data_IF_954606154082
#
_entry.id   IF_954606154082
#
_cell.length_a   1.000
_cell.length_b   1.000
_cell.length_c   1.000
_cell.angle_alpha   90.00
_cell.angle_beta   90.00
_cell.angle_gamma   90.00
#
_symmetry.space_group_name_H-M   'P 1'
#
loop_
_entity.id
_entity.type
_entity.pdbx_description
1 polymer ?
#
# COMPACT_ATOMS: atom_id res chain seq x y z
N UNK A 1 -15.51 3.14 27.26
CA UNK A 1 -14.04 3.69 27.61
C UNK A 1 -14.15 4.78 28.35
N UNK A 2 -14.03 5.11 29.19
CA UNK A 2 -14.09 6.48 29.84
C UNK A 2 -13.42 7.12 29.82
N UNK A 3 -11.96 6.92 29.29
CA UNK A 3 -10.99 7.97 28.84
C UNK A 3 -10.24 7.44 27.38
N UNK A 4 -10.81 7.64 26.14
CA UNK A 4 -10.60 6.99 25.23
C UNK A 4 -9.62 7.43 24.50
N UNK A 5 -9.23 9.26 24.73
CA UNK A 5 -7.10 9.49 24.22
C UNK A 5 -6.39 8.55 24.92
N UNK A 6 -6.37 8.47 26.56
CA UNK A 6 -5.65 7.27 27.07
C UNK A 6 -5.53 6.08 26.76
N UNK A 7 -6.63 5.71 26.45
CA UNK A 7 -6.72 4.20 26.30
C UNK A 7 -6.13 3.65 24.63
N UNK A 8 -6.44 4.60 23.91
CA UNK A 8 -5.78 4.59 22.35
C UNK A 8 -4.03 5.03 22.40
N UNK A 9 -3.79 6.02 23.44
CA UNK A 9 -2.43 6.01 23.52
C UNK A 9 -1.67 4.42 24.23
N UNK A 10 -1.93 3.84 25.31
CA UNK A 10 -2.06 2.84 25.91
C UNK A 10 -1.94 1.82 24.42
N UNK A 11 -2.89 1.84 24.19
CA UNK A 11 -2.90 0.68 23.05
C UNK A 11 -2.26 0.55 22.03
N UNK A 12 -2.42 1.73 21.11
CA UNK A 12 -0.51 2.46 20.10
C UNK A 12 0.76 1.44 21.28
N UNK A 13 0.92 2.08 22.13
CA UNK A 13 2.44 1.76 22.45
C UNK A 13 2.32 0.25 23.13
N UNK A 14 1.20 -0.63 23.14
CA UNK A 14 1.47 -2.04 23.40
C UNK A 14 1.08 -2.65 22.28
N UNK A 15 0.70 -2.46 21.21
CA UNK A 15 0.85 -2.89 20.15
C UNK A 15 2.21 -2.36 18.93
N UNK A 16 2.74 -1.38 19.42
CA UNK A 16 4.58 -1.25 18.87
C UNK A 16 5.23 -1.89 19.58
N UNK A 17 5.50 -1.87 20.90
CA UNK A 17 6.41 -3.10 21.65
C UNK A 17 6.03 -4.43 21.45
N UNK A 18 4.79 -4.75 21.11
CA UNK A 18 4.57 -6.28 20.37
C UNK A 18 5.23 -6.52 18.68
N UNK A 19 5.32 -5.07 18.40
CA UNK A 19 6.20 -5.27 16.63
C UNK A 19 7.31 -5.50 17.08
N UNK A 20 7.99 -5.28 17.70
CA UNK A 20 9.37 -4.90 17.93
C UNK A 20 10.24 -3.81 17.52
N UNK A 21 11.54 -4.19 17.02
CA UNK A 21 12.18 -2.46 16.25
C UNK A 21 12.23 -2.67 15.20
N UNK A 22 11.41 -1.97 14.62
CA UNK A 22 11.02 -1.23 13.03
C UNK A 22 12.47 -1.36 11.91
N UNK A 23 12.68 -1.87 10.85
CA UNK A 23 13.38 -1.66 9.97
C UNK A 23 14.07 -0.09 10.14
N UNK A 24 14.98 -0.59 9.22
CA UNK A 24 15.64 1.34 9.25
C UNK A 24 15.12 1.71 8.53
N UNK A 25 14.73 2.97 9.39
CA UNK A 25 13.77 4.60 8.64
C UNK A 25 14.85 5.07 8.00
N UNK A 26 14.30 5.65 6.68
CA UNK A 26 15.21 7.17 6.17
C UNK A 26 14.04 7.79 5.59
N UNK A 27 14.73 8.96 5.11
CA UNK A 27 13.89 10.18 4.67
C UNK A 27 14.70 10.65 3.30
N UNK A 28 15.62 9.86 3.01
CA UNK A 28 16.67 9.88 1.70
C UNK A 28 15.80 8.89 0.59
N UNK A 29 14.45 9.24 0.67
CA UNK A 29 13.72 8.73 -0.60
C UNK A 29 14.22 8.53 -1.89
N UNK A 30 14.94 9.00 -2.50
CA UNK A 30 15.58 8.94 -3.88
C UNK A 30 14.74 8.55 -4.89
N UNK A 31 13.63 8.95 -4.83
CA UNK A 31 12.21 8.99 -5.79
C UNK A 31 13.05 9.03 -7.22
N UNK A 32 12.51 8.11 -7.98
CA UNK A 32 12.44 7.98 -9.92
C UNK A 32 11.46 7.44 -10.23
N UNK A 33 11.06 8.50 -11.19
CA UNK A 33 9.96 8.16 -12.07
C UNK A 33 10.00 7.08 -13.07
N UNK A 34 9.59 6.03 -13.15
CA UNK A 34 9.60 5.08 -14.08
C UNK A 34 8.67 4.99 -15.20
N UNK A 35 7.64 5.75 -14.65
CA UNK A 35 6.33 6.18 -16.35
C UNK A 35 5.26 7.22 -15.63
N UNK A 36 4.98 7.78 -16.64
CA UNK A 36 3.66 8.91 -15.98
C UNK A 36 2.78 8.69 -17.18
N UNK A 37 1.50 8.86 -16.69
CA UNK A 37 0.49 8.91 -17.91
C UNK A 37 -0.69 9.66 -17.57
N UNK A 38 -1.22 10.50 -18.28
CA UNK A 38 -2.66 11.35 -17.76
C UNK A 38 -3.65 10.51 -18.16
N UNK A 39 -4.88 10.86 -17.11
CA UNK A 39 -5.99 9.95 -17.03
C UNK A 39 -7.13 11.13 -17.00
N UNK A 40 -7.96 11.10 -17.12
CA UNK A 40 -9.78 11.79 -16.81
C UNK A 40 -9.33 12.10 -15.55
N UNK A 41 -9.14 13.10 -15.47
CA UNK A 41 -9.15 13.91 -13.89
C UNK A 41 -8.13 13.56 -12.95
N UNK A 42 -6.77 13.09 -13.55
CA UNK A 42 -5.76 12.99 -12.22
C UNK A 42 -4.30 12.40 -13.45
N UNK A 43 -2.99 12.53 -12.64
CA UNK A 43 -2.35 12.26 -13.42
C UNK A 43 -1.76 10.88 -12.62
N UNK A 44 -1.31 9.65 -13.42
CA UNK A 44 -0.68 8.86 -12.75
C UNK A 44 0.87 8.33 -12.91
N UNK A 45 1.32 8.14 -11.81
CA UNK A 45 2.58 8.13 -12.06
C UNK A 45 3.13 6.49 -11.12
N UNK A 46 3.94 5.81 -11.95
CA UNK A 46 4.69 4.76 -11.50
C UNK A 46 6.18 5.56 -11.11
N UNK A 47 6.57 4.84 -9.85
CA UNK A 47 7.60 5.49 -9.16
C UNK A 47 8.45 4.72 -8.25
N UNK A 48 9.60 4.27 -7.94
CA UNK A 48 10.76 4.15 -7.35
C UNK A 48 11.15 4.77 -6.35
N UNK A 49 11.00 4.38 -4.58
CA UNK A 49 11.55 5.08 -4.25
C UNK A 49 12.18 4.22 -2.71
N UNK A 50 13.32 4.55 -1.89
CA UNK A 50 13.69 4.42 -0.68
C UNK A 50 12.47 3.97 0.32
N UNK A 51 11.79 2.79 0.81
CA UNK A 51 10.93 2.27 1.64
C UNK A 51 11.79 2.36 3.34
N UNK A 52 12.77 1.37 3.27
CA UNK A 52 13.48 1.69 4.26
C UNK A 52 14.99 1.93 3.71
N UNK A 53 15.65 2.20 5.20
CA UNK A 53 17.14 1.97 5.01
C UNK A 53 18.12 1.24 3.74
N UNK A 54 17.35 0.04 3.67
CA UNK A 54 18.28 -1.02 3.11
C UNK A 54 17.19 -1.57 1.57
N UNK A 55 15.68 -0.90 1.86
CA UNK A 55 15.00 -1.62 0.56
C UNK A 55 14.31 -0.05 -0.62
N UNK A 56 13.96 -0.69 -1.53
CA UNK A 56 13.47 0.38 -2.60
C UNK A 56 12.04 -0.53 -2.68
N UNK A 57 11.17 0.30 -3.38
CA UNK A 57 9.70 -0.34 -3.41
C UNK A 57 8.92 0.59 -4.65
N UNK A 58 8.55 0.12 -5.90
CA UNK A 58 7.81 0.36 -6.83
C UNK A 58 6.59 0.47 -6.10
N UNK A 59 5.85 1.87 -6.60
CA UNK A 59 4.63 2.44 -5.91
C UNK A 59 3.64 3.03 -7.31
N UNK A 60 2.45 2.86 -7.37
CA UNK A 60 1.91 4.10 -8.64
C UNK A 60 1.42 5.31 -7.15
N UNK A 61 1.45 6.79 -8.01
CA UNK A 61 0.69 7.31 -7.12
C UNK A 61 -0.45 8.21 -8.28
N UNK A 62 -1.31 8.38 -8.05
CA UNK A 62 -2.23 9.38 -8.80
C UNK A 62 -2.92 11.09 -7.74
N UNK A 63 -2.54 11.78 -8.52
CA UNK A 63 -2.58 13.14 -8.28
C UNK A 63 -3.87 13.74 -8.83
N UNK A 64 -4.95 14.01 -8.61
CA UNK A 64 -6.08 14.69 -9.03
C UNK A 64 -5.65 16.08 -9.55
N UNK A 65 -5.80 16.39 -10.97
CA UNK A 65 -5.83 17.94 -11.32
C UNK A 65 -6.66 18.90 -10.70
N UNK A 66 -5.52 19.91 -10.65
CA UNK A 66 -6.40 21.07 -9.98
C UNK A 66 -5.44 21.88 -9.09
N UNK A 67 -5.76 22.97 -8.02
CA UNK A 67 -4.72 23.09 -7.22
C UNK A 67 -4.72 22.41 -6.42
N UNK A 68 -3.76 22.09 -5.52
CA UNK A 68 -3.62 21.10 -4.61
C UNK A 68 -3.39 22.48 -3.26
N UNK A 69 -3.14 22.01 -1.82
CA UNK A 69 -2.90 20.58 -1.41
C UNK A 69 -4.10 19.47 -1.50
N UNK A 70 -4.03 18.26 -1.66
CA UNK A 70 -5.71 17.30 -1.68
C UNK A 70 -5.64 16.83 -0.52
N UNK A 71 -6.29 16.18 0.14
CA UNK A 71 -6.34 15.38 0.70
C UNK A 71 -5.75 14.25 0.46
N UNK A 72 -5.30 12.62 1.07
CA UNK A 72 -4.68 11.90 0.82
C UNK A 72 -5.16 10.43 1.49
N UNK A 73 -4.70 9.53 0.66
CA UNK A 73 -5.05 8.20 0.81
C UNK A 73 -3.87 6.80 0.67
N UNK A 74 -2.93 6.21 1.65
CA UNK A 74 -2.73 4.82 1.31
C UNK A 74 -3.69 3.48 0.89
N UNK A 75 -3.29 3.04 0.09
CA UNK A 75 -4.48 1.87 -0.46
C UNK A 75 -3.16 0.49 -0.13
N UNK A 76 -4.19 0.04 0.63
CA UNK A 76 -3.80 -1.28 1.35
C UNK A 76 -3.93 -2.38 0.70
N UNK A 77 -3.47 -3.05 -0.28
CA UNK A 77 -3.65 -4.40 -1.12
C UNK A 77 -4.52 -5.40 -0.71
N UNK A 78 -5.13 -6.07 -0.96
CA UNK A 78 -5.74 -7.44 0.10
C UNK A 78 -4.84 -8.32 -0.29
N UNK A 79 -5.11 -9.38 0.83
CA UNK A 79 -4.45 -10.80 0.89
C UNK A 79 -4.57 -11.95 -0.87
N UNK A 80 -5.90 -12.05 -0.56
CA UNK A 80 -6.82 -12.35 -1.87
C UNK A 80 -5.97 -14.58 -1.75
N UNK A 81 -5.24 -14.33 -1.33
CA UNK A 81 -4.34 -15.50 -2.30
C UNK A 81 -3.67 -15.40 -3.71
N UNK A 82 -3.55 -14.22 -4.15
CA UNK A 82 -3.32 -14.19 -5.20
C UNK A 82 -2.33 -13.34 -5.23
N UNK A 83 -0.87 -13.49 -5.34
CA UNK A 83 0.83 -13.06 -5.31
C UNK A 83 1.53 -12.36 -6.16
N UNK A 84 0.42 -12.62 -7.55
CA UNK A 84 1.10 -12.36 -9.21
C UNK A 84 1.03 -10.80 -9.11
N UNK A 85 0.15 -10.39 -8.36
CA UNK A 85 -0.49 -8.80 -8.40
C UNK A 85 -0.35 -8.12 -6.52
N UNK A 86 -0.18 -7.50 -6.70
CA UNK A 86 -0.09 -6.52 -5.14
C UNK A 86 -0.88 -5.35 -5.25
N UNK A 87 -0.21 -3.81 -5.82
CA UNK A 87 -0.83 -2.40 -5.69
C UNK A 87 -1.45 -2.78 -6.84
N UNK A 88 -1.52 -3.43 -8.10
CA UNK A 88 -2.20 -3.67 -9.37
C UNK A 88 -3.70 -3.84 -9.04
N UNK A 89 -4.50 -4.40 -7.30
CA UNK A 89 -5.49 -4.64 -7.33
C UNK A 89 -6.25 -3.04 -6.78
N UNK A 90 -5.49 -2.42 -6.60
CA UNK A 90 -6.34 -0.98 -5.88
C UNK A 90 -6.20 0.11 -7.13
N UNK A 91 -5.24 0.17 -7.68
CA UNK A 91 -5.05 1.16 -8.53
C UNK A 91 -4.47 0.43 -10.40
N UNK A 92 -5.45 0.60 -11.29
CA UNK A 92 -5.29 0.02 -12.56
C UNK A 92 -3.60 0.42 -13.05
N UNK A 93 -2.88 -0.59 -13.56
CA UNK A 93 -1.72 -0.63 -13.70
C UNK A 93 -1.35 -0.28 -15.18
N UNK A 94 -0.43 0.49 -15.51
CA UNK A 94 0.26 1.32 -16.53
C UNK A 94 1.61 1.53 -16.78
N UNK A 95 2.11 0.78 -17.72
CA UNK A 95 3.66 0.55 -18.04
C UNK A 95 3.87 -0.90 -17.37
N UNK A 96 2.95 -1.61 -17.71
CA UNK A 96 3.25 -3.07 -17.43
C UNK A 96 3.42 -4.01 -18.61
N UNK A 97 3.14 -5.36 -18.51
CA UNK A 97 3.10 -6.61 -19.52
C UNK A 97 1.71 -6.30 -19.70
N UNK A 98 1.11 -6.92 -20.75
CA UNK A 98 0.01 -7.45 -20.61
C UNK A 98 -1.19 -8.67 -20.02
N UNK A 99 0.18 -9.18 -19.52
CA UNK A 99 -0.15 -10.47 -18.55
C UNK A 99 -0.53 -9.38 -17.13
N UNK A 100 0.13 -9.00 -16.52
CA UNK A 100 -0.01 -8.24 -15.60
C UNK A 100 -1.38 -7.22 -15.17
N UNK A 101 -2.04 -6.58 -16.96
CA UNK A 101 -3.06 -5.97 -16.81
C UNK A 101 -4.16 -6.24 -17.22
N UNK A 102 -3.78 -8.08 -17.75
CA UNK A 102 -4.84 -8.56 -17.47
C UNK A 102 -5.63 -9.57 -16.19
N UNK A 103 -4.41 -9.75 -15.76
CA UNK A 103 -4.51 -10.36 -13.91
C UNK A 103 -5.36 -9.43 -13.41
N UNK A 104 -4.77 -7.95 -13.61
CA UNK A 104 -5.38 -7.29 -12.34
C UNK A 104 -6.93 -6.72 -13.58
N UNK A 105 -6.94 -6.34 -14.30
CA UNK A 105 -8.53 -6.71 -14.77
C UNK A 105 -9.63 -7.39 -14.48
N UNK A 106 -9.01 -8.89 -14.54
CA UNK A 106 -10.11 -9.97 -13.46
C UNK A 106 -9.87 -9.80 -12.21
N UNK A 107 -9.00 -9.61 -11.49
CA UNK A 107 -8.76 -8.87 -10.05
C UNK A 107 -9.93 -8.43 -9.52
N UNK A 108 -10.11 -7.34 -10.44
CA UNK A 108 -10.81 -6.04 -10.17
C UNK A 108 -12.92 -6.11 -10.63
N UNK A 109 -12.40 -7.16 -11.74
CA UNK A 109 -14.01 -7.73 -11.95
C UNK A 109 -14.21 -8.73 -10.84
N UNK A 110 -13.45 -9.92 -10.54
CA UNK A 110 -14.34 -10.70 -9.62
C UNK A 110 -14.36 -10.42 -8.14
N UNK A 111 -13.27 -9.16 -7.75
CA UNK A 111 -13.74 -9.03 -6.20
C UNK A 111 -14.34 -7.56 -6.18
N UNK A 112 -13.72 -6.40 -7.11
CA UNK A 112 -14.36 -4.92 -7.23
C UNK A 112 -15.11 -4.47 -8.18
N UNK A 113 -15.76 -5.64 -8.55
CA UNK A 113 -16.91 -5.14 -9.54
C UNK A 113 -16.76 -4.57 -10.69
N UNK A 114 -15.34 -4.75 -10.85
CA UNK A 114 -14.75 -4.01 -12.23
C UNK A 114 -14.30 -2.91 -11.93
N UNK A 115 -13.96 -2.04 -10.86
CA UNK A 115 -13.75 -0.56 -10.55
C UNK A 115 -12.15 -0.65 -9.70
N UNK A 116 -11.27 -0.06 -9.78
CA UNK A 116 -10.44 0.57 -8.89
C UNK A 116 -10.11 1.10 -8.12
N UNK A 117 -10.17 1.00 -6.40
CA UNK A 117 -10.90 2.09 -5.69
C UNK A 117 -9.88 3.35 -5.72
N UNK A 118 -8.18 3.07 -6.12
CA UNK A 118 -7.41 4.18 -6.39
C UNK A 118 -7.95 5.13 -7.44
N UNK A 119 -8.04 4.40 -8.46
CA UNK A 119 -8.66 5.48 -9.95
C UNK A 119 -9.55 6.27 -9.22
N UNK A 120 -10.84 5.36 -8.79
CA UNK A 120 -11.90 6.26 -8.39
C UNK A 120 -11.44 7.42 -7.42
N UNK A 121 -11.21 6.88 -6.44
CA UNK A 121 -10.61 8.25 -5.54
C UNK A 121 -9.43 9.28 -6.22
N UNK A 122 -8.75 8.95 -6.96
CA UNK A 122 -8.15 9.89 -7.64
C UNK A 122 -9.02 10.91 -8.46
N UNK A 123 -9.91 10.56 -8.99
CA UNK A 123 -11.14 11.02 -9.90
C UNK A 123 -11.82 12.01 -9.22
N UNK A 124 -12.10 11.96 -8.20
CA UNK A 124 -12.84 12.48 -6.46
C UNK A 124 -11.89 13.41 -5.60
N UNK A 125 -10.48 13.42 -6.54
CA UNK A 125 -10.02 14.35 -5.56
C UNK A 125 -9.12 14.40 -4.65
N UNK A 126 -8.61 12.93 -4.76
CA UNK A 126 -7.67 12.45 -3.66
C UNK A 126 -6.27 12.29 -3.83
N UNK A 127 -5.36 12.54 -3.49
CA UNK A 127 -4.13 12.05 -4.08
C UNK A 127 -4.04 10.59 -3.47
N UNK A 128 -3.29 9.43 -3.95
CA UNK A 128 -3.55 7.70 -3.43
C UNK A 128 -2.23 7.54 -4.24
N UNK A 129 -1.63 6.75 -2.90
CA UNK A 129 -0.70 5.59 -3.72
C UNK A 129 -0.77 4.35 -2.86
N UNK A 130 -0.14 3.54 -3.44
CA UNK A 130 -0.71 2.02 -3.39
C UNK A 130 1.17 1.04 -3.58
N UNK A 131 1.79 0.48 -2.73
CA UNK A 131 2.96 -0.15 -2.90
C UNK A 131 2.07 -1.81 -2.60
N UNK A 132 3.33 -2.92 -2.90
CA UNK A 132 3.07 -4.05 -2.67
C UNK A 132 3.51 -4.18 -1.50
N UNK A 133 2.86 -5.01 -1.02
CA UNK A 133 3.28 -6.07 0.42
C UNK A 133 4.54 -6.84 -0.04
N UNK A 134 5.11 -6.99 1.12
CA UNK A 134 6.37 -8.33 0.80
C UNK A 134 5.65 -9.42 -0.10
N UNK A 135 6.33 -10.07 -0.43
CA UNK A 135 5.87 -11.52 -1.55
C UNK A 135 4.74 -11.00 -2.21
N UNK A 136 4.04 -10.17 -2.59
CA UNK A 136 3.06 -9.61 -3.66
C UNK A 136 4.07 -8.86 -4.87
N UNK A 137 3.36 -9.05 -6.07
CA UNK A 137 3.72 -8.47 -7.59
C UNK A 137 5.22 -8.09 -7.38
N UNK A 138 5.27 -7.32 -7.32
CA UNK A 138 7.06 -7.17 -7.81
C UNK A 138 8.31 -6.94 -6.94
N UNK A 139 7.04 -7.09 -5.97
CA UNK A 139 7.96 -7.59 -4.65
C UNK A 139 8.27 -9.35 -4.50
N UNK A 140 7.28 -10.21 -5.58
CA UNK A 140 7.16 -11.47 -5.51
C UNK A 140 8.46 -11.76 -5.78
N UNK A 141 8.84 -13.46 -5.70
CA UNK A 141 10.08 -13.96 -6.49
C UNK A 141 9.30 -14.10 -8.03
N UNK A 142 10.53 -14.14 -8.69
CA UNK A 142 10.18 -14.38 -10.22
C UNK A 142 9.46 -15.82 -10.09
N UNK A 143 10.42 -17.03 -8.76
CA UNK A 143 10.06 -18.46 -9.82
C UNK A 143 8.79 -18.80 -9.14
N UNK A 144 7.40 -18.05 -8.42
CA UNK A 144 6.28 -18.33 -8.73
C UNK A 144 5.99 -17.76 -7.01
N UNK A 145 4.61 -17.08 -7.31
CA UNK A 145 3.94 -16.50 -6.71
C UNK A 145 3.02 -17.29 -6.10
N UNK A 146 3.49 -18.08 -5.12
CA UNK A 146 2.52 -19.00 -4.56
C UNK A 146 2.85 -18.99 -3.27
N UNK A 147 2.44 -18.80 -2.20
CA UNK A 147 1.33 -18.91 -1.14
C UNK A 147 2.60 -19.55 -0.07
N UNK A 148 3.10 -20.78 -0.51
CA UNK A 148 3.95 -21.71 0.13
C UNK A 148 5.26 -20.63 0.92
N UNK A 149 5.89 -20.26 -0.13
CA UNK A 149 7.03 -19.11 0.11
C UNK A 149 6.39 -17.93 0.72
N UNK A 150 5.59 -17.49 0.85
CA UNK A 150 4.69 -16.71 2.09
C UNK A 150 4.77 -17.21 3.22
N UNK A 151 4.61 -18.28 3.64
CA UNK A 151 4.26 -19.02 5.12
C UNK A 151 5.54 -19.76 5.54
N UNK A 152 6.86 -20.18 4.36
CA UNK A 152 8.10 -20.50 4.74
C UNK A 152 8.16 -19.42 5.27
N UNK A 153 8.64 -18.25 4.52
CA UNK A 153 9.60 -16.63 5.42
C UNK A 153 8.72 -16.43 6.28
N UNK A 154 7.62 -16.21 6.33
CA UNK A 154 6.73 -15.99 8.17
C UNK A 154 7.19 -16.65 9.02
N UNK A 155 7.30 -18.17 8.79
CA UNK A 155 7.57 -19.47 9.99
C UNK A 155 9.13 -18.45 10.31
N UNK A 156 10.03 -18.50 9.05
CA UNK A 156 11.46 -18.08 9.11
C UNK A 156 11.44 -16.96 10.33
N UNK A 157 10.14 -15.71 9.90
CA UNK A 157 10.02 -14.69 11.08
C UNK A 157 10.34 -15.03 12.24
N UNK A 158 9.00 -16.11 12.40
CA UNK A 158 8.65 -16.31 14.14
C UNK A 158 9.54 -16.95 14.59
N UNK A 159 10.88 -17.86 13.92
CA UNK A 159 11.97 -18.57 14.70
C UNK A 159 12.90 -17.41 14.83
N UNK A 160 12.85 -16.26 14.45
CA UNK A 160 13.87 -15.18 14.83
C UNK A 160 13.01 -13.90 16.31
N UNK A 161 11.91 -14.77 16.69
CA UNK A 161 11.00 -13.94 17.01
C UNK A 161 10.44 -12.49 16.49
N UNK A 162 10.51 -12.53 15.48
CA UNK A 162 9.57 -11.62 14.54
C UNK A 162 8.26 -12.33 13.44
N UNK A 163 7.54 -10.71 13.20
CA UNK A 163 6.40 -11.64 13.02
C UNK A 163 6.54 -10.65 11.65
N UNK A 164 6.23 -11.43 10.56
CA UNK A 164 6.73 -11.10 9.28
C UNK A 164 5.56 -9.62 8.67
N UNK A 165 4.21 -10.19 9.46
CA UNK A 165 3.25 -9.05 9.36
C UNK A 165 3.59 -7.71 10.04
N UNK A 166 4.04 -7.44 11.16
CA UNK A 166 5.04 -6.33 11.96
C UNK A 166 5.52 -5.50 11.31
N UNK A 167 7.22 -6.28 10.38
CA UNK A 167 7.29 -5.80 9.28
C UNK A 167 6.53 -5.04 8.39
N UNK A 168 5.81 -5.64 7.39
CA UNK A 168 4.54 -4.95 7.05
C UNK A 168 4.23 -3.83 7.58
N UNK A 169 3.46 -3.76 8.89
CA UNK A 169 2.82 -3.00 9.08
C UNK A 169 4.30 -1.45 9.17
N UNK A 170 4.87 -1.79 9.30
CA UNK A 170 6.21 -0.44 9.41
C UNK A 170 6.20 0.12 7.95
N UNK A 171 6.38 -0.89 6.65
CA UNK A 171 6.53 -0.73 5.68
C UNK A 171 5.34 0.77 5.10
N UNK A 172 3.91 -0.12 5.64
CA UNK A 172 2.39 0.97 5.60
C UNK A 172 2.61 2.15 6.13
N UNK A 173 3.48 2.09 6.96
CA UNK A 173 3.93 3.99 8.11
C UNK A 173 4.82 4.16 6.91
N UNK A 174 5.62 3.31 6.85
CA UNK A 174 7.14 4.71 6.05
C UNK A 174 6.43 4.90 4.87
N UNK A 175 5.31 4.21 4.24
CA UNK A 175 4.66 4.56 2.54
C UNK A 175 3.77 5.65 3.02
N UNK A 176 3.41 5.91 4.30
CA UNK A 176 2.24 7.08 4.72
C UNK A 176 3.45 8.45 4.72
N UNK A 177 4.47 8.02 5.98
CA UNK A 177 5.36 9.13 6.02
C UNK A 177 5.65 9.89 4.61
N UNK A 178 6.28 8.78 3.70
CA UNK A 178 6.51 9.46 2.09
C UNK A 178 5.57 10.13 1.71
N UNK A 179 4.29 9.77 1.75
CA UNK A 179 3.48 9.74 0.65
C UNK A 179 2.97 11.73 1.38
N UNK A 180 3.11 11.92 2.73
CA UNK A 180 2.93 13.03 3.61
C UNK A 180 4.61 13.74 3.03
N UNK A 181 5.30 13.56 2.53
CA UNK A 181 6.39 14.47 1.95
C UNK A 181 5.88 15.23 0.28
N UNK A 182 4.95 14.21 -0.06
CA UNK A 182 4.69 14.79 -1.50
C UNK A 182 3.94 16.82 -1.68
N UNK A 183 4.50 17.90 -2.53
CA UNK A 183 3.65 18.88 -2.44
C UNK A 183 2.09 18.97 -2.73
N UNK A 184 1.67 17.82 -3.71
CA UNK A 184 0.25 17.86 -3.51
C UNK A 184 -0.54 17.39 -2.15
N UNK A 185 0.13 17.04 -1.39
CA UNK A 185 -0.33 16.11 -0.32
C UNK A 185 -0.52 17.31 0.60
N UNK A 186 -2.07 17.18 1.58
CA UNK A 186 -2.34 18.01 2.69
C UNK A 186 -1.92 16.77 3.77
N UNK A 187 -1.09 17.18 4.09
CA UNK A 187 -0.38 15.80 5.70
C UNK A 187 -1.49 15.74 7.01
N UNK A 188 -2.49 16.62 7.20
CA UNK A 188 -3.49 16.61 8.03
C UNK A 188 -4.70 15.77 7.65
N UNK A 189 -5.07 15.84 6.35
CA UNK A 189 -5.74 15.31 5.39
C UNK A 189 -5.26 13.61 5.08
N UNK A 190 -4.59 12.85 5.69
CA UNK A 190 -4.38 11.58 5.36
C UNK A 190 -4.96 10.24 5.55
N UNK A 191 -5.30 9.39 5.20
CA UNK A 191 -6.46 8.57 5.25
C UNK A 191 -5.19 7.03 4.79
N UNK A 192 -5.57 6.10 5.82
CA UNK A 192 -4.75 4.45 5.25
C UNK A 192 -6.43 3.65 5.11
N UNK A 193 -7.07 3.17 4.33
CA UNK A 193 -7.37 2.54 3.36
C UNK A 193 -7.26 1.11 3.35
N UNK A 194 -7.94 0.08 4.29
CA UNK A 194 -7.59 -1.25 3.89
C UNK A 194 -8.94 -2.24 2.97
N UNK A 195 -8.68 -2.67 2.61
CA UNK A 195 -9.47 -4.05 2.09
C UNK A 195 -11.12 -4.05 2.86
N UNK A 196 -12.36 -3.89 3.23
CA UNK A 196 -12.74 -3.95 3.95
C UNK A 196 -13.11 -5.20 4.63
N UNK A 197 -12.65 -5.76 5.66
CA UNK A 197 -13.53 -6.81 6.19
C UNK A 197 -14.75 -7.38 6.05
N UNK A 198 -14.82 -8.43 5.45
CA UNK A 198 -16.43 -8.98 5.93
C UNK A 198 -17.03 -8.89 7.40
N UNK A 199 -16.03 -8.79 8.22
CA UNK A 199 -16.98 -8.40 9.47
C UNK A 199 -16.91 -6.55 9.06
N UNK A 200 -16.61 -6.11 8.87
CA UNK A 200 -17.37 -4.36 8.35
C UNK A 200 -18.52 -3.88 7.63
N UNK A 201 -19.07 -5.73 6.57
CA UNK A 201 -20.13 -5.60 6.25
C UNK A 201 -21.68 -5.80 7.09
N UNK A 202 -21.12 -6.12 8.51
CA UNK A 202 -22.44 -6.70 9.15
C UNK A 202 -22.86 -5.43 9.96
N UNK A 203 -22.43 -4.23 9.75
CA UNK A 203 -22.50 -2.94 10.93
C UNK A 203 -23.54 -2.25 10.15
N UNK A 204 -24.16 -2.16 8.86
CA UNK A 204 -25.33 -1.32 8.38
C UNK A 204 -26.52 -1.60 8.94
#
# INVERSE_FOLDING_TARGET
VKNFKKWRKQARATVLDAMLAPPPYTTEYETEILAEEQREGYRAKKLCFNLTGYSRVNAYVLIPDGEGPFPAVVLLHDHGGHYTIGKEKMIRPFGVDKAVLDDADAWAANCYGGQYAGDYLAAHGYVVISVDALYWGERGRKEGADGSKYADNAGNFMMLGRSLSAFMNYEDMYTTDYLATLPEVDPKRCLLYTSPSPRDRTRS
#
